data_IF_341950676519
#
_entry.id   IF_341950676519
#
_cell.length_a   1.000
_cell.length_b   1.000
_cell.length_c   1.000
_cell.angle_alpha   90.00
_cell.angle_beta   90.00
_cell.angle_gamma   90.00
#
_symmetry.space_group_name_H-M   'P 1'
#
loop_
_entity.id
_entity.type
_entity.pdbx_description
1 polymer ?
#
# COMPACT_ATOMS: atom_id res chain seq x y z
N UNK A 1 19.39 -42.24 5.14
CA UNK A 1 18.24 -41.67 4.80
C UNK A 1 18.28 -40.26 5.13
N UNK A 2 18.61 -39.15 3.82
CA UNK A 2 18.66 -37.75 4.25
C UNK A 2 17.55 -37.14 4.65
N UNK A 3 18.12 -36.05 5.66
CA UNK A 3 17.06 -34.94 6.13
C UNK A 3 17.02 -33.68 5.54
N UNK A 4 16.68 -32.75 4.86
CA UNK A 4 17.24 -31.36 4.30
C UNK A 4 16.27 -30.37 5.45
N UNK A 5 16.27 -29.33 5.82
CA UNK A 5 16.04 -28.46 6.38
C UNK A 5 16.64 -27.18 5.14
N UNK A 6 15.38 -26.40 5.20
CA UNK A 6 15.49 -25.07 4.88
C UNK A 6 15.06 -24.19 5.33
N UNK A 7 16.08 -23.22 5.67
CA UNK A 7 15.59 -21.61 6.55
C UNK A 7 15.57 -21.15 5.32
N UNK A 8 14.40 -20.21 4.93
CA UNK A 8 13.83 -18.74 4.26
C UNK A 8 13.56 -17.76 5.40
N UNK A 9 14.17 -16.79 4.63
CA UNK A 9 14.29 -15.44 5.80
C UNK A 9 13.23 -14.82 4.53
N UNK A 10 12.28 -14.01 4.92
CA UNK A 10 11.72 -12.60 3.55
C UNK A 10 11.95 -11.32 4.25
N UNK A 11 12.29 -10.41 3.23
CA UNK A 11 12.40 -8.84 3.54
C UNK A 11 11.22 -8.56 4.25
N UNK A 12 11.56 -8.01 5.76
CA UNK A 12 11.05 -7.43 6.79
C UNK A 12 10.43 -5.82 6.07
N UNK A 13 9.87 -5.88 4.88
CA UNK A 13 9.69 -4.56 4.45
C UNK A 13 7.88 -4.88 3.53
N UNK A 14 6.78 -4.32 3.78
CA UNK A 14 5.94 -4.35 3.10
C UNK A 14 5.45 -3.50 2.22
N UNK A 15 4.56 -3.12 1.11
CA UNK A 15 3.78 -2.24 0.59
C UNK A 15 3.32 -1.47 1.73
N UNK A 16 3.25 -0.03 0.73
CA UNK A 16 2.75 1.10 1.68
C UNK A 16 3.72 1.81 3.14
N UNK A 17 4.72 1.10 3.25
CA UNK A 17 5.88 1.34 4.29
C UNK A 17 6.39 2.60 3.70
N UNK A 18 6.89 3.44 5.15
CA UNK A 18 7.94 4.19 4.94
C UNK A 18 8.68 4.10 5.24
N UNK A 19 10.01 4.25 4.83
CA UNK A 19 11.50 4.10 4.79
C UNK A 19 12.70 5.42 5.25
N UNK A 20 13.38 5.15 5.89
CA UNK A 20 14.61 6.34 5.91
C UNK A 20 15.36 5.41 5.22
N UNK A 21 15.80 5.73 4.40
CA UNK A 21 17.14 4.75 3.43
C UNK A 21 18.18 5.32 4.25
N UNK A 22 19.49 4.45 4.78
CA UNK A 22 20.85 4.76 5.15
C UNK A 22 21.24 5.62 3.39
N UNK A 23 22.28 6.58 4.23
CA UNK A 23 22.89 7.87 3.24
C UNK A 23 23.34 7.08 1.55
N UNK A 24 24.00 5.66 2.00
CA UNK A 24 25.06 5.21 1.12
C UNK A 24 23.83 4.11 0.65
N UNK A 25 23.00 3.35 0.71
CA UNK A 25 21.90 3.47 0.24
C UNK A 25 21.32 3.82 -1.31
N UNK A 26 21.09 5.21 -0.53
CA UNK A 26 19.84 5.85 -0.84
C UNK A 26 21.06 6.69 -2.09
N UNK A 27 22.49 6.77 -2.39
CA UNK A 27 23.40 6.84 -3.02
C UNK A 27 23.26 6.03 -4.10
N UNK A 28 23.65 4.75 -3.81
CA UNK A 28 23.83 3.70 -4.97
C UNK A 28 22.06 3.48 -5.65
N UNK A 29 21.10 3.78 -5.20
CA UNK A 29 19.76 3.95 -5.83
C UNK A 29 19.67 4.86 -6.74
N UNK A 30 20.42 5.71 -7.21
CA UNK A 30 20.76 6.86 -8.30
C UNK A 30 20.36 8.50 -7.50
N UNK A 31 21.16 8.12 -6.39
CA UNK A 31 20.93 9.61 -5.01
C UNK A 31 19.11 9.88 -5.18
N UNK A 32 18.65 8.28 -4.41
CA UNK A 32 17.38 9.18 -4.45
C UNK A 32 17.29 9.21 -2.69
N UNK A 33 16.06 10.65 -2.85
CA UNK A 33 16.34 10.88 -1.05
C UNK A 33 15.82 10.41 -0.25
N UNK A 34 16.44 10.00 0.93
CA UNK A 34 16.54 8.59 2.38
C UNK A 34 14.91 8.90 2.33
N UNK A 35 13.76 9.61 2.39
CA UNK A 35 12.28 9.51 2.38
C UNK A 35 11.84 8.59 1.13
N UNK A 36 11.43 7.43 1.13
CA UNK A 36 10.81 6.55 0.26
C UNK A 36 9.50 5.91 0.83
N UNK A 37 8.67 5.34 0.32
CA UNK A 37 7.41 4.61 0.27
C UNK A 37 7.79 3.49 -0.69
N UNK A 38 7.00 2.01 -0.08
CA UNK A 38 7.25 0.71 -0.64
C UNK A 38 6.40 0.99 -1.73
N UNK A 39 6.23 1.58 -2.99
CA UNK A 39 4.83 0.84 -4.14
C UNK A 39 4.64 -0.16 -4.43
N UNK A 40 5.56 -1.04 -4.77
CA UNK A 40 5.02 -2.83 -4.57
C UNK A 40 6.59 -4.12 -4.41
N UNK A 41 6.19 -4.87 -3.59
CA UNK A 41 7.05 -6.05 -3.39
C UNK A 41 6.81 -7.00 -4.46
N UNK A 42 7.81 -7.31 -5.22
CA UNK A 42 7.98 -8.57 -5.99
C UNK A 42 9.07 -9.46 -5.89
N UNK A 43 9.88 -10.02 -6.44
CA UNK A 43 11.20 -10.35 -7.06
C UNK A 43 12.18 -9.30 -6.23
N UNK A 44 11.89 -8.06 -6.76
CA UNK A 44 12.49 -6.76 -5.98
C UNK A 44 11.72 -5.71 -5.37
N UNK A 45 12.37 -5.42 -4.19
CA UNK A 45 11.26 -4.47 -3.60
C UNK A 45 11.22 -2.51 -4.50
N UNK A 46 10.04 -2.09 -5.06
CA UNK A 46 10.05 -0.96 -5.72
C UNK A 46 9.74 0.13 -4.83
N UNK A 47 10.57 0.86 -4.79
CA UNK A 47 10.60 2.28 -4.09
C UNK A 47 10.01 3.42 -4.63
N UNK A 48 9.61 4.15 -3.94
CA UNK A 48 9.41 5.78 -4.47
C UNK A 48 9.24 6.67 -3.55
N UNK A 49 10.01 7.57 -3.93
CA UNK A 49 10.00 8.83 -3.08
C UNK A 49 8.78 9.81 -3.64
N UNK A 50 8.24 10.06 -2.49
CA UNK A 50 6.82 10.31 -2.42
C UNK A 50 6.70 11.92 -3.13
N UNK A 51 7.47 12.46 -2.90
CA UNK A 51 7.67 14.37 -3.24
C UNK A 51 8.48 14.60 -4.14
N UNK A 52 9.48 13.75 -5.07
CA UNK A 52 9.54 13.86 -6.10
C UNK A 52 9.75 12.92 -7.54
N UNK A 53 8.57 11.69 -6.99
CA UNK A 53 8.39 10.71 -7.48
C UNK A 53 9.44 10.22 -8.30
N UNK A 54 10.82 10.03 -7.73
CA UNK A 54 11.96 9.14 -8.40
C UNK A 54 11.68 8.38 -8.10
N UNK A 55 11.81 6.80 -8.85
CA UNK A 55 11.52 5.21 -8.32
C UNK A 55 12.85 4.60 -8.72
N UNK A 56 13.23 3.84 -7.50
CA UNK A 56 13.96 2.66 -7.36
C UNK A 56 13.63 1.51 -7.66
N UNK A 57 14.70 0.56 -7.25
CA UNK A 57 14.54 -0.77 -7.26
C UNK A 57 15.72 -1.01 -6.78
N UNK A 58 15.12 -1.67 -5.34
CA UNK A 58 16.12 -2.76 -4.40
C UNK A 58 16.15 -3.76 -4.15
N UNK A 59 17.10 -4.49 -4.73
CA UNK A 59 17.38 -6.03 -4.41
C UNK A 59 17.55 -6.92 -3.82
N UNK A 60 17.06 -7.98 -3.27
CA UNK A 60 17.26 -8.69 -1.87
C UNK A 60 18.60 -8.56 -1.48
N UNK A 61 19.43 -8.98 -2.43
CA UNK A 61 21.18 -9.08 -2.16
C UNK A 61 21.90 -7.94 -1.72
N UNK A 62 20.90 -6.98 -1.78
CA UNK A 62 21.87 -5.38 -1.71
C UNK A 62 20.98 -4.95 -0.34
N UNK A 63 20.06 -5.52 -0.46
CA UNK A 63 19.43 -4.84 1.13
C UNK A 63 20.04 -6.10 2.13
N UNK A 64 20.09 -7.20 2.54
CA UNK A 64 20.90 -7.99 3.28
C UNK A 64 22.38 -7.13 3.52
N UNK A 65 23.28 -6.59 2.50
CA UNK A 65 24.53 -5.62 3.11
C UNK A 65 24.33 -4.87 3.86
N UNK A 66 23.41 -4.16 4.01
CA UNK A 66 23.05 -3.16 4.79
C UNK A 66 21.75 -2.81 5.58
N UNK A 67 21.07 -4.09 6.13
CA UNK A 67 19.79 -4.38 6.41
C UNK A 67 19.11 -2.95 7.33
N UNK A 68 18.01 -2.42 6.82
CA UNK A 68 17.54 -1.36 7.46
C UNK A 68 16.16 -2.00 8.04
N UNK A 69 15.12 -0.78 9.01
CA UNK A 69 13.73 -1.41 9.11
C UNK A 69 13.02 -0.19 8.35
N UNK A 70 11.35 -0.78 8.11
CA UNK A 70 10.90 0.31 7.91
C UNK A 70 10.79 1.50 9.15
N UNK A 71 11.10 2.88 8.41
CA UNK A 71 10.66 4.13 9.60
C UNK A 71 9.43 4.03 10.75
N UNK A 72 7.80 3.92 9.48
CA UNK A 72 6.53 3.88 9.81
C UNK A 72 5.81 2.65 8.84
N UNK A 73 5.30 2.02 9.49
CA UNK A 73 4.55 1.09 8.99
C UNK A 73 2.86 1.42 8.45
N UNK A 74 2.19 0.69 7.74
CA UNK A 74 0.45 0.62 7.90
C UNK A 74 -0.71 0.68 9.02
N UNK A 75 0.32 0.34 10.09
CA UNK A 75 -0.41 0.51 11.09
C UNK A 75 -0.75 2.01 11.60
N UNK A 76 0.59 2.81 11.67
CA UNK A 76 0.62 4.00 11.47
C UNK A 76 -0.01 5.32 10.49
N UNK A 77 -0.08 4.66 10.01
CA UNK A 77 -1.46 5.37 8.63
C UNK A 77 -2.77 5.83 9.11
N UNK A 78 -2.53 7.61 9.01
CA UNK A 78 -3.92 8.44 9.45
C UNK A 78 -4.24 8.61 7.66
N UNK A 79 -5.86 8.66 7.86
CA UNK A 79 -6.57 9.25 6.97
C UNK A 79 -6.67 10.89 6.95
N UNK A 80 -7.14 11.13 6.16
CA UNK A 80 -7.26 12.91 5.58
C UNK A 80 -8.45 13.01 4.38
N UNK A 81 -9.02 14.04 4.55
CA UNK A 81 -9.64 14.38 3.53
C UNK A 81 -9.21 15.24 2.28
N UNK A 82 -8.89 15.20 1.12
CA UNK A 82 -8.36 16.03 0.04
C UNK A 82 -9.57 17.24 0.10
N UNK A 83 -8.76 18.16 0.44
CA UNK A 83 -9.29 19.78 -0.02
C UNK A 83 -9.43 19.97 -1.36
N UNK A 84 -7.98 20.66 -2.06
CA UNK A 84 -7.38 20.44 -3.29
C UNK A 84 -6.43 20.28 -3.66
N UNK A 85 -6.49 19.87 -5.54
CA UNK A 85 -5.22 19.08 -5.59
C UNK A 85 -4.67 20.55 -7.19
N UNK A 86 -3.31 20.95 -6.66
CA UNK A 86 -2.71 21.40 -7.80
C UNK A 86 -1.52 20.90 -8.21
N UNK A 87 -1.87 20.56 -9.62
CA UNK A 87 -0.81 19.62 -10.58
C UNK A 87 0.31 20.74 -11.11
N UNK A 88 1.11 20.16 -10.89
CA UNK A 88 2.55 21.05 -11.65
C UNK A 88 2.12 21.54 -13.47
N UNK A 89 2.40 22.58 -13.18
CA UNK A 89 2.58 22.74 -14.87
C UNK A 89 3.01 22.35 -16.15
N UNK A 90 4.19 21.56 -15.84
CA UNK A 90 3.86 20.18 -17.15
C UNK A 90 3.21 19.17 -17.17
N UNK A 91 2.07 18.85 -16.11
CA UNK A 91 1.29 18.14 -16.45
C UNK A 91 -0.02 18.37 -16.64
N UNK A 92 -0.28 17.77 -18.23
CA UNK A 92 -1.99 18.34 -18.79
C UNK A 92 -2.94 17.30 -18.51
N UNK A 93 -3.51 17.37 -17.46
CA UNK A 93 -5.05 16.48 -17.82
C UNK A 93 -5.56 15.83 -18.74
N UNK A 94 -6.12 16.80 -19.72
CA UNK A 94 -6.42 16.37 -21.14
C UNK A 94 -5.67 15.63 -22.14
N UNK A 95 -4.58 15.38 -21.95
CA UNK A 95 -3.84 14.28 -22.82
C UNK A 95 -3.89 12.78 -21.89
N UNK A 96 -4.72 12.84 -21.44
CA UNK A 96 -4.57 11.76 -20.45
C UNK A 96 -6.09 10.86 -21.33
N UNK A 97 -6.90 11.70 -21.17
CA UNK A 97 -8.24 11.79 -21.86
C UNK A 97 -8.44 11.24 -23.21
N UNK A 98 -7.12 11.50 -23.92
CA UNK A 98 -6.41 11.06 -25.48
C UNK A 98 -6.23 9.67 -25.38
N UNK A 99 -5.13 9.02 -24.62
CA UNK A 99 -4.72 7.94 -24.44
C UNK A 99 -5.75 6.94 -24.27
N UNK A 100 -5.87 5.91 -25.26
CA UNK A 100 -6.87 4.99 -25.35
C UNK A 100 -6.83 4.20 -23.92
N UNK A 101 -7.70 3.21 -23.84
CA UNK A 101 -7.63 2.31 -22.17
C UNK A 101 -5.95 1.54 -21.91
N UNK A 102 -5.30 1.97 -21.39
CA UNK A 102 -4.10 0.97 -20.69
C UNK A 102 -2.87 1.65 -21.43
N UNK A 103 -2.65 3.01 -21.89
CA UNK A 103 -1.52 3.40 -21.97
C UNK A 103 -0.78 3.99 -20.79
N UNK A 104 -1.30 4.31 -19.71
CA UNK A 104 -0.75 4.82 -18.50
C UNK A 104 -0.98 3.89 -17.46
N UNK A 105 -0.85 2.50 -17.13
CA UNK A 105 -0.77 1.78 -16.04
C UNK A 105 0.84 2.00 -15.53
N UNK A 106 0.94 1.72 -14.50
CA UNK A 106 2.00 2.04 -13.59
C UNK A 106 2.61 3.02 -13.64
N UNK A 107 3.93 3.15 -13.10
CA UNK A 107 4.61 3.97 -12.92
C UNK A 107 5.19 5.55 -13.77
N UNK A 108 3.80 5.20 -15.25
CA UNK A 108 4.14 6.32 -15.55
C UNK A 108 2.72 6.74 -15.59
N UNK A 109 1.86 6.47 -14.67
CA UNK A 109 1.05 7.50 -14.26
C UNK A 109 1.33 8.48 -12.80
N UNK A 110 2.10 8.39 -12.76
CA UNK A 110 2.10 9.27 -11.15
C UNK A 110 2.74 10.51 -11.63
N UNK A 111 1.16 11.12 -11.27
CA UNK A 111 1.67 13.04 -11.50
C UNK A 111 1.92 13.52 -9.81
N UNK A 112 2.77 14.98 -10.28
CA UNK A 112 3.15 15.82 -8.99
C UNK A 112 2.00 17.00 -8.65
N UNK A 113 1.94 17.36 -8.24
CA UNK A 113 0.97 17.46 -6.66
C UNK A 113 0.52 18.04 -5.49
N UNK A 114 0.54 18.81 -6.04
CA UNK A 114 0.37 20.28 -4.52
C UNK A 114 -1.02 19.45 -4.15
N UNK A 115 -1.18 18.86 -3.23
CA UNK A 115 -2.67 18.51 -2.78
C UNK A 115 -2.45 19.34 -1.53
N UNK A 116 -3.60 20.03 -1.04
CA UNK A 116 -4.55 20.56 0.41
C UNK A 116 -4.96 19.64 1.32
N UNK A 117 -4.65 19.08 2.05
CA UNK A 117 -5.38 18.17 2.81
C UNK A 117 -5.04 18.31 4.57
N UNK A 118 -6.84 17.83 4.97
CA UNK A 118 -6.73 17.82 6.52
C UNK A 118 -7.19 16.84 7.22
N UNK A 119 -6.78 16.60 8.62
CA UNK A 119 -6.67 15.59 9.11
C UNK A 119 -8.63 14.92 9.01
N UNK A 120 -8.41 13.47 8.62
CA UNK A 120 -10.43 13.20 9.00
C UNK A 120 -11.17 12.83 9.81
N UNK A 121 -9.85 13.17 11.33
CA UNK A 121 -10.87 13.38 12.90
C UNK A 121 -10.90 14.72 13.02
N UNK A 122 -10.13 15.52 12.60
CA UNK A 122 -10.14 16.93 13.04
C UNK A 122 -11.32 17.84 11.80
N UNK A 123 -11.44 17.33 10.70
CA UNK A 123 -12.54 18.15 9.38
C UNK A 123 -13.98 18.12 10.00
N UNK A 124 -13.83 19.25 10.07
CA UNK A 124 -15.35 19.85 10.35
C UNK A 124 -15.18 20.70 12.00
N UNK A 125 -14.52 20.33 12.73
CA UNK A 125 -13.82 20.56 14.18
C UNK A 125 -12.73 21.51 14.36
N UNK A 126 -11.86 21.71 13.04
CA UNK A 126 -10.91 22.74 12.87
C UNK A 126 -10.52 22.62 11.53
N UNK A 127 -9.93 24.30 11.12
CA UNK A 127 -9.60 25.01 9.82
C UNK A 127 -8.23 24.36 9.61
N UNK A 128 -7.45 23.41 10.27
CA UNK A 128 -5.97 22.96 10.48
C UNK A 128 -6.08 22.29 8.49
N UNK A 129 -5.45 22.88 7.71
CA UNK A 129 -5.10 22.41 6.73
C UNK A 129 -3.10 22.08 6.47
N UNK A 130 -3.33 21.21 5.39
CA UNK A 130 -1.21 21.65 4.88
C UNK A 130 -1.61 21.12 3.62
N UNK A 131 -1.05 21.75 2.97
CA UNK A 131 -0.15 21.59 1.90
C UNK A 131 0.49 20.47 1.47
N UNK A 132 0.88 19.49 0.82
CA UNK A 132 1.90 18.75 0.30
C UNK A 132 1.92 18.31 -0.68
N UNK A 133 3.21 18.05 -1.02
CA UNK A 133 3.72 17.40 -2.33
C UNK A 133 3.40 15.56 -2.42
N UNK A 134 2.57 15.37 -3.76
CA UNK A 134 2.58 13.86 -3.40
C UNK A 134 2.36 13.77 -5.14
N UNK A 135 3.32 12.50 -5.17
CA UNK A 135 2.82 11.44 -6.34
C UNK A 135 1.73 11.44 -6.66
N UNK A 136 0.57 11.06 -5.70
CA UNK A 136 -0.71 10.75 -6.28
C UNK A 136 -1.51 11.52 -6.83
N UNK A 137 -1.09 12.53 -7.39
CA UNK A 137 -1.62 13.74 -8.33
C UNK A 137 -2.97 13.28 -9.22
N UNK A 138 -2.58 12.27 -9.99
CA UNK A 138 -3.26 11.94 -11.02
C UNK A 138 -4.63 11.01 -10.34
N UNK A 139 -4.83 10.04 -9.13
CA UNK A 139 -5.24 9.53 -8.77
C UNK A 139 -6.62 10.45 -7.59
N UNK A 140 -5.80 11.50 -7.11
CA UNK A 140 -6.81 12.25 -6.20
C UNK A 140 -7.76 13.05 -6.88
N UNK A 141 -8.19 13.83 -6.20
CA UNK A 141 -10.17 14.85 -6.22
C UNK A 141 -10.41 15.43 -4.73
N UNK A 142 -10.79 16.28 -5.19
CA UNK A 142 -11.09 17.40 -3.72
C UNK A 142 -12.41 16.12 -3.68
N UNK A 143 -12.66 16.21 -2.26
CA UNK A 143 -13.53 15.66 -1.20
C UNK A 143 -13.09 13.77 -1.65
N UNK A 144 -11.66 13.55 -2.15
CA UNK A 144 -11.82 12.03 -1.68
C UNK A 144 -10.82 11.72 -0.58
N UNK A 145 -11.03 10.42 0.07
CA UNK A 145 -10.49 10.26 1.11
C UNK A 145 -9.04 9.59 0.62
N UNK A 146 -7.49 9.66 1.97
CA UNK A 146 -6.56 9.35 1.56
C UNK A 146 -5.81 9.20 2.86
N UNK A 147 -5.06 8.08 2.49
CA UNK A 147 -3.95 7.38 4.08
C UNK A 147 -2.81 8.22 3.85
N UNK A 148 -2.25 8.71 4.49
CA UNK A 148 -0.39 9.33 4.71
C UNK A 148 -0.05 8.81 6.06
N UNK A 149 1.34 9.27 6.45
CA UNK A 149 1.61 9.27 8.07
C UNK A 149 1.95 10.58 7.67
N UNK A 150 2.25 10.92 9.33
CA UNK A 150 2.65 11.82 9.90
C UNK A 150 4.28 11.83 10.40
N UNK A 151 5.06 11.99 9.46
CA UNK A 151 6.38 11.75 10.26
C UNK A 151 7.05 12.39 11.03
N UNK A 152 6.71 14.02 11.08
CA UNK A 152 7.50 14.68 12.12
C UNK A 152 6.51 14.67 13.09
N UNK A 153 5.49 14.23 13.52
CA UNK A 153 4.91 13.49 14.97
C UNK A 153 4.57 11.96 15.42
N UNK A 154 5.69 11.45 14.53
CA UNK A 154 5.45 10.05 14.89
C UNK A 154 6.78 9.79 15.11
N UNK A 155 6.81 8.33 16.48
CA UNK A 155 7.83 8.00 16.95
C UNK A 155 8.26 7.18 15.72
N UNK A 156 9.53 7.27 14.72
CA UNK A 156 10.52 6.88 14.08
C UNK A 156 10.93 5.60 14.74
N UNK A 157 11.08 4.11 13.84
CA UNK A 157 11.68 3.06 14.15
C UNK A 157 12.79 3.15 13.00
N UNK A 158 13.19 4.07 13.34
CA UNK A 158 15.00 4.35 12.39
C UNK A 158 16.01 5.59 13.18
N UNK A 159 17.04 4.92 13.21
CA UNK A 159 17.61 6.25 13.75
C UNK A 159 18.35 7.27 12.62
N UNK A 160 17.41 8.09 13.12
CA UNK A 160 17.44 9.88 12.45
C UNK A 160 17.74 10.75 13.40
N UNK A 161 18.78 11.60 12.84
CA UNK A 161 19.73 12.41 13.67
C UNK A 161 18.79 14.10 14.40
N UNK A 162 18.65 14.33 15.24
CA UNK A 162 17.62 15.67 15.18
C UNK A 162 17.55 16.47 14.10
N UNK A 163 18.96 16.59 13.52
CA UNK A 163 18.70 17.42 12.10
C UNK A 163 17.95 17.02 10.98
N UNK A 164 18.23 15.60 10.59
CA UNK A 164 17.30 15.39 9.36
C UNK A 164 15.62 15.71 10.41
N UNK A 165 15.42 14.72 11.26
CA UNK A 165 14.19 14.89 11.83
C UNK A 165 13.83 16.10 11.73
N UNK A 166 14.14 17.23 11.76
CA UNK A 166 13.63 18.56 11.37
C UNK A 166 13.27 18.89 9.67
N UNK A 167 13.54 18.10 9.25
CA UNK A 167 13.38 18.57 7.68
C UNK A 167 12.61 17.16 7.42
N UNK A 168 12.02 16.48 8.13
CA UNK A 168 10.87 15.53 7.59
C UNK A 168 9.28 16.35 7.62
N UNK A 169 8.81 15.61 6.93
CA UNK A 169 7.83 17.04 6.01
C UNK A 169 6.06 16.23 7.22
N UNK A 170 5.19 17.36 7.63
CA UNK A 170 4.71 17.55 8.57
C UNK A 170 3.10 16.21 7.93
N UNK A 171 3.30 15.95 6.58
CA UNK A 171 2.51 14.81 5.47
C UNK A 171 3.36 14.22 5.20
N UNK A 172 2.95 12.78 4.52
CA UNK A 172 3.35 12.09 3.17
C UNK A 172 1.84 11.23 3.15
N UNK A 173 1.37 11.89 1.73
CA UNK A 173 0.34 10.70 1.36
C UNK A 173 1.01 9.57 0.71
N UNK A 174 0.07 8.60 0.94
CA UNK A 174 0.61 7.08 0.24
C UNK A 174 -0.42 6.30 -0.65
N UNK A 175 -1.53 6.16 -0.11
CA UNK A 175 -2.71 5.38 -0.85
C UNK A 175 -3.83 6.32 -0.62
N UNK A 176 -4.94 6.10 -2.06
CA UNK A 176 -6.33 6.12 -1.99
C UNK A 176 -7.11 5.82 -1.01
N UNK A 177 -7.91 6.41 0.03
CA UNK A 177 -9.09 5.32 0.02
C UNK A 177 -10.39 5.69 -0.43
N UNK A 178 -10.89 4.55 -0.53
CA UNK A 178 -12.16 4.37 -0.99
C UNK A 178 -13.53 4.47 0.15
N UNK A 179 -14.45 5.44 -0.12
CA UNK A 179 -15.53 5.01 0.92
C UNK A 179 -16.32 4.04 0.67
N UNK A 180 -16.57 3.47 0.20
CA UNK A 180 -17.06 1.93 -0.48
C UNK A 180 -17.02 0.87 -0.29
N UNK A 181 -15.87 0.49 0.79
CA UNK A 181 -14.71 -0.29 1.29
C UNK A 181 -15.89 -1.15 1.52
N UNK A 182 -16.70 -1.40 2.72
CA UNK A 182 -17.52 -1.63 4.07
C UNK A 182 -18.80 -2.67 2.73
N UNK A 183 -19.40 -1.98 1.89
CA UNK A 183 -20.22 -2.40 0.65
C UNK A 183 -19.91 -3.20 -0.29
N UNK A 184 -18.74 -3.55 -0.28
CA UNK A 184 -17.86 -4.48 -1.37
C UNK A 184 -17.50 -5.19 -0.92
N UNK A 185 -16.90 -4.99 0.68
CA UNK A 185 -16.89 -6.40 1.84
C UNK A 185 -17.79 -7.35 1.31
N UNK A 186 -18.45 -6.98 1.86
CA UNK A 186 -20.10 -7.70 1.63
C UNK A 186 -20.73 -8.17 0.90
N UNK A 187 -20.49 -7.73 -0.89
CA UNK A 187 -20.76 -8.52 -1.96
C UNK A 187 -19.72 -9.19 -2.98
N UNK A 188 -18.10 -9.27 -1.82
CA UNK A 188 -17.32 -10.34 -2.54
C UNK A 188 -17.79 -11.42 -2.70
N UNK A 189 -17.60 -12.42 -4.26
CA UNK A 189 -17.54 -13.55 -4.33
C UNK A 189 -16.67 -14.31 -4.78
N UNK A 190 -15.62 -13.94 -4.53
CA UNK A 190 -14.09 -13.87 -5.09
C UNK A 190 -12.78 -14.32 -3.42
N UNK A 191 -12.47 -14.94 -4.07
CA UNK A 191 -11.56 -15.81 -2.39
C UNK A 191 -10.60 -16.57 -3.01
N UNK A 192 -9.30 -15.94 -1.91
CA UNK A 192 -7.88 -16.34 -2.67
C UNK A 192 -7.79 -17.94 -1.97
N UNK A 193 -7.33 -19.20 -2.46
CA UNK A 193 -7.01 -20.64 -1.88
C UNK A 193 -5.50 -20.14 -1.24
N UNK A 194 -5.48 -20.73 -0.12
CA UNK A 194 -4.72 -21.19 1.16
C UNK A 194 -4.05 -22.47 0.83
N UNK A 195 -2.43 -22.34 0.68
CA UNK A 195 -1.91 -23.81 0.67
C UNK A 195 -2.25 -24.75 1.78
N UNK A 196 -2.74 -25.84 1.81
CA UNK A 196 -2.50 -27.08 2.37
C UNK A 196 -1.24 -27.44 3.55
N UNK A 197 -1.13 -26.58 4.51
CA UNK A 197 -0.46 -27.17 6.03
C UNK A 197 -0.70 -28.50 6.25
N UNK A 198 0.55 -29.12 5.57
CA UNK A 198 1.00 -30.20 6.70
C UNK A 198 1.83 -30.14 7.91
N UNK A 199 0.00 -30.79 8.98
CA UNK A 199 0.58 -30.82 10.34
C UNK A 199 1.42 -31.97 10.71
N UNK A 200 2.78 -31.96 10.94
CA UNK A 200 3.33 -32.84 10.74
C UNK A 200 3.41 -33.31 12.38
N UNK A 201 2.36 -34.76 12.67
CA UNK A 201 2.38 -35.21 14.47
C UNK A 201 3.75 -35.14 15.08
N UNK A 202 3.50 -33.75 16.30
CA UNK A 202 5.09 -33.92 16.64
C UNK A 202 5.39 -32.14 16.95
N UNK A 203 4.76 -31.17 16.05
CA UNK A 203 5.50 -30.01 16.15
C UNK A 203 4.30 -29.56 16.78
N UNK A 204 4.41 -29.05 18.43
CA UNK A 204 3.56 -28.07 19.03
C UNK A 204 3.76 -26.93 18.79
N UNK A 205 3.22 -26.11 17.76
CA UNK A 205 3.21 -24.95 17.12
C UNK A 205 3.13 -24.14 18.54
N UNK A 206 4.03 -23.70 19.18
CA UNK A 206 3.74 -23.21 20.42
C UNK A 206 3.17 -21.65 19.36
N UNK A 207 2.34 -21.19 20.50
CA UNK A 207 1.49 -19.63 20.25
C UNK A 207 0.28 -19.96 19.90
N UNK A 208 -0.88 -20.52 20.01
CA UNK A 208 -2.30 -19.38 19.65
C UNK A 208 -2.40 -18.29 18.62
N UNK A 209 -2.26 -18.34 17.73
CA UNK A 209 -2.04 -17.45 16.50
C UNK A 209 -3.20 -16.94 16.67
N UNK A 210 -3.78 -15.26 16.90
CA UNK A 210 -4.60 -14.46 17.15
C UNK A 210 -5.50 -14.39 15.85
N UNK A 211 -6.32 -14.91 15.93
CA UNK A 211 -7.21 -15.28 14.58
C UNK A 211 -7.91 -14.04 14.13
N UNK A 212 -8.07 -13.24 15.69
CA UNK A 212 -8.70 -11.96 15.04
C UNK A 212 -7.76 -11.02 13.93
N UNK A 213 -6.63 -10.92 14.39
CA UNK A 213 -5.29 -10.12 13.73
C UNK A 213 -4.94 -10.53 12.42
N UNK A 214 -4.98 -12.05 12.21
CA UNK A 214 -4.70 -12.80 11.09
C UNK A 214 -6.30 -12.67 9.72
N UNK A 215 -7.50 -12.37 10.52
CA UNK A 215 -8.72 -12.13 9.79
C UNK A 215 -8.57 -10.38 9.42
N UNK A 216 -8.66 -9.65 9.81
CA UNK A 216 -8.20 -8.54 9.83
C UNK A 216 -7.16 -8.21 8.71
N UNK A 217 -5.81 -8.54 8.84
CA UNK A 217 -5.05 -8.49 7.82
C UNK A 217 -5.56 -9.36 6.12
N UNK A 218 -5.79 -10.23 6.21
CA UNK A 218 -6.66 -11.07 5.62
C UNK A 218 -7.58 -10.09 4.67
N UNK A 219 -8.36 -9.37 5.50
CA UNK A 219 -9.43 -8.65 4.73
C UNK A 219 -8.80 -7.44 4.01
N UNK A 220 -7.73 -6.96 4.63
CA UNK A 220 -7.16 -5.22 4.59
C UNK A 220 -6.94 -5.90 2.90
N UNK A 221 -5.86 -7.09 3.02
CA UNK A 221 -5.04 -7.47 1.44
C UNK A 221 -6.01 -7.83 0.59
N UNK A 222 -7.33 -8.58 0.93
CA UNK A 222 -8.10 -8.75 -0.58
C UNK A 222 -9.17 -7.48 -0.19
N UNK A 223 -9.15 -6.13 -0.04
CA UNK A 223 -9.57 -4.85 0.07
C UNK A 223 -8.40 -4.31 -1.18
N UNK A 224 -7.17 -4.72 -0.59
CA UNK A 224 -5.92 -3.64 -1.56
C UNK A 224 -5.84 -4.73 -2.86
N UNK A 225 -6.49 -6.15 -3.22
CA UNK A 225 -6.93 -6.47 -4.43
C UNK A 225 -7.87 -6.09 -5.38
N UNK A 226 -9.19 -5.36 -4.57
CA UNK A 226 -10.06 -4.65 -5.30
C UNK A 226 -9.80 -3.03 -5.79
N UNK A 227 -8.92 -2.69 -4.91
CA UNK A 227 -8.32 -1.38 -4.91
C UNK A 227 -7.00 -1.23 -6.01
N UNK A 228 -6.44 -2.22 -6.00
CA UNK A 228 -4.94 -2.08 -6.75
C UNK A 228 -5.58 -3.13 -8.16
N UNK A 229 -5.48 -2.46 -9.30
CA UNK A 229 -5.20 -3.49 -10.46
C UNK A 229 -4.03 -3.99 -10.97
N UNK A 230 -3.17 -3.31 -10.55
CA UNK A 230 -1.52 -4.01 -10.65
C UNK A 230 -1.39 -5.22 -9.73
N UNK A 231 -1.72 -4.80 -8.60
CA UNK A 231 -1.91 -6.00 -7.58
C UNK A 231 -2.70 -7.23 -7.93
N UNK A 232 -3.93 -6.89 -8.32
CA UNK A 232 -5.13 -8.04 -8.81
C UNK A 232 -4.31 -8.75 -9.83
N UNK A 233 -3.88 -8.22 -10.61
CA UNK A 233 -3.55 -8.81 -11.94
C UNK A 233 -2.34 -10.01 -11.85
N UNK A 234 -1.80 -9.89 -10.40
CA UNK A 234 -0.48 -10.77 -10.57
C UNK A 234 -1.09 -12.11 -9.45
N UNK A 235 -2.33 -11.66 -9.06
CA UNK A 235 -3.04 -12.59 -8.02
C UNK A 235 -3.78 -13.44 -8.61
N UNK A 236 -4.19 -14.89 -8.54
CA UNK A 236 -5.18 -15.82 -8.63
C UNK A 236 -6.24 -15.67 -7.60
N UNK A 237 -7.37 -15.34 -8.49
CA UNK A 237 -8.39 -15.25 -7.26
C UNK A 237 -9.50 -16.12 -7.77
N UNK A 238 -10.20 -16.87 -6.78
CA UNK A 238 -11.49 -18.11 -7.17
C UNK A 238 -12.52 -17.64 -6.93
N UNK A 239 -13.63 -18.39 -7.50
CA UNK A 239 -15.35 -18.21 -7.42
C UNK A 239 -15.27 -18.75 -5.56
N UNK A 240 -15.60 -18.19 -4.98
CA UNK A 240 -16.77 -19.01 -3.80
C UNK A 240 -18.17 -19.08 -3.96
N UNK A 241 -18.48 -19.89 -4.46
CA UNK A 241 -20.11 -20.67 -4.76
C UNK A 241 -20.79 -20.85 -3.80
N UNK A 242 -20.21 -20.44 -2.36
CA UNK A 242 -20.97 -20.17 -1.41
C UNK A 242 -21.87 -18.84 -0.91
N UNK A 243 -20.52 -17.84 -1.19
CA UNK A 243 -21.14 -16.44 -1.30
C UNK A 243 -21.83 -16.34 -2.59
N UNK A 244 -21.64 -16.57 -3.89
CA UNK A 244 -22.70 -16.85 -4.85
C UNK A 244 -24.00 -16.81 -4.34
N UNK A 245 -24.26 -18.01 -4.40
CA UNK A 245 -25.31 -18.35 -3.55
C UNK A 245 -26.35 -17.50 -2.38
N UNK A 246 -25.23 -17.04 -1.69
CA UNK A 246 -25.81 -16.26 -0.56
C UNK A 246 -26.40 -14.89 -1.24
N UNK A 247 -25.92 -14.78 -2.48
CA UNK A 247 -26.26 -13.60 -2.75
C UNK A 247 -27.33 -13.86 -4.12
N UNK A 248 -26.75 -14.77 -4.20
CA UNK A 248 -28.29 -15.41 -5.55
C UNK A 248 -29.95 -14.96 -4.69
N UNK A 249 -29.80 -15.70 -3.36
CA UNK A 249 -30.76 -15.88 -2.40
C UNK A 249 -31.42 -14.48 -2.02
N UNK A 250 -30.15 -13.60 -1.94
CA UNK A 250 -31.07 -12.23 -1.84
C UNK A 250 -31.40 -11.38 -2.57
N UNK A 251 -31.41 -11.68 -3.59
CA UNK A 251 -31.62 -11.10 -4.93
C UNK A 251 -32.37 -11.98 -5.65
N UNK A 252 -33.26 -13.00 -4.91
CA UNK A 252 -34.30 -13.49 -5.96
C UNK A 252 -33.78 -14.14 -7.27
N UNK A 253 -32.68 -14.38 -7.38
CA UNK A 253 -32.38 -15.22 -8.68
C UNK A 253 -31.44 -16.26 -8.74
N UNK A 254 -32.09 -17.51 -9.44
CA UNK A 254 -31.61 -18.59 -9.32
C UNK A 254 -30.02 -19.20 -9.83
N UNK A 255 -28.94 -19.17 -9.44
CA UNK A 255 -27.78 -19.55 -9.35
C UNK A 255 -27.63 -20.51 -10.67
N UNK A 256 -26.80 -20.61 -11.78
CA UNK A 256 -26.48 -21.37 -12.86
C UNK A 256 -25.29 -22.12 -12.28
N UNK A 257 -25.75 -23.79 -12.59
CA UNK A 257 -25.00 -24.63 -12.28
C UNK A 257 -24.10 -24.70 -13.36
N UNK A 258 -22.93 -24.71 -13.35
CA UNK A 258 -21.66 -24.73 -14.24
C UNK A 258 -21.12 -26.01 -14.23
N UNK A 259 -21.20 -27.05 -15.33
CA UNK A 259 -20.26 -27.86 -15.97
C UNK A 259 -18.91 -27.28 -16.08
#
# INVERSE_FOLDING_TARGET
>A
RYKFTYAVEVLPICKDDLMWLPRATAASLGHIGQLVTCSKVSNVIHLVNPQTKQAAELQSMMFWKTPFRSALTRQDLIEYVVLDVEFQQSWNPQERQRGGPGRHSGRDAWCLADVTVAKRVDFGSNDRQTTVRSHLGHLLKAGDYVWGFCPAASQLNTDVSPAESAQLPEVILVKKSYSDRHHRSRRRVWKLQSLAKETEVGVQRGRQMDTTAYEADHEAFMQDLEEDPTLRSQINLYKDTDAMASQADRQGRRVPQQG
#
